data_IF_257762804120
#
_entry.id   IF_257762804120
#
_cell.length_a   1.000
_cell.length_b   1.000
_cell.length_c   1.000
_cell.angle_alpha   90.00
_cell.angle_beta   90.00
_cell.angle_gamma   90.00
#
_symmetry.space_group_name_H-M   'P 1'
#
loop_
_entity.id
_entity.type
_entity.pdbx_description
1 polymer ?
#
# COMPACT_ATOMS: atom_id res chain seq x y z
N UNK A 1 -7.17 -2.09 18.19
CA UNK A 1 -9.26 -1.82 18.63
C UNK A 1 -10.09 -1.74 17.78
N UNK A 2 -9.41 -0.14 16.56
CA UNK A 2 -10.60 -0.11 15.71
C UNK A 2 -10.85 -1.21 14.55
N UNK A 3 -9.84 -1.57 14.08
CA UNK A 3 -9.90 -2.25 13.06
C UNK A 3 -10.66 -3.77 13.25
N UNK A 4 -10.11 -4.41 15.14
CA UNK A 4 -11.33 -5.35 15.36
C UNK A 4 -12.56 -4.98 15.73
N UNK A 5 -13.15 -3.83 15.96
CA UNK A 5 -13.87 -3.23 15.95
C UNK A 5 -15.11 -3.30 14.71
N UNK A 6 -13.89 -2.56 13.37
CA UNK A 6 -14.75 -2.83 11.82
C UNK A 6 -14.69 -4.37 11.53
N UNK A 7 -14.09 -4.90 11.78
CA UNK A 7 -14.02 -6.22 11.21
C UNK A 7 -15.56 -7.52 12.17
N UNK A 8 -15.97 -6.47 12.63
CA UNK A 8 -16.80 -7.22 14.00
C UNK A 8 -18.43 -6.15 13.23
N UNK A 9 -18.59 -5.41 12.33
CA UNK A 9 -19.24 -4.70 11.79
C UNK A 9 -20.01 -3.35 12.69
N UNK A 10 -18.84 -3.51 13.69
CA UNK A 10 -19.25 -1.77 14.67
C UNK A 10 -19.75 -0.79 13.54
N UNK A 11 -18.70 -0.76 12.59
CA UNK A 11 -19.68 0.21 11.62
C UNK A 11 -20.29 0.12 10.31
N UNK A 12 -20.73 -0.65 10.27
CA UNK A 12 -21.72 -1.14 8.91
C UNK A 12 -22.85 0.00 8.32
N UNK A 13 -22.90 0.62 9.38
CA UNK A 13 -23.83 1.85 9.04
C UNK A 13 -23.09 3.08 8.55
N UNK A 14 -21.75 3.22 8.16
CA UNK A 14 -21.09 4.14 7.83
C UNK A 14 -20.43 3.65 6.76
N UNK A 15 -19.51 2.41 6.62
CA UNK A 15 -18.68 1.68 5.79
C UNK A 15 -19.28 0.40 5.52
N UNK A 16 -19.40 0.89 3.63
CA UNK A 16 -19.85 0.03 3.28
C UNK A 16 -19.27 -1.75 3.15
N UNK A 17 -17.71 -1.36 2.56
CA UNK A 17 -16.79 -1.67 2.62
C UNK A 17 -15.29 -1.53 2.98
N UNK A 18 -14.64 -2.58 3.13
CA UNK A 18 -13.01 -2.53 3.56
C UNK A 18 -12.17 -3.98 3.33
N UNK A 19 -11.00 -3.35 2.44
CA UNK A 19 -10.05 -3.88 2.35
C UNK A 19 -8.72 -3.72 3.24
N UNK A 20 -8.65 -5.01 3.82
CA UNK A 20 -6.93 -5.27 4.79
C UNK A 20 -5.96 -5.77 4.13
N UNK A 21 -4.78 -4.48 3.60
CA UNK A 21 -3.63 -5.08 2.83
C UNK A 21 -2.58 -5.44 3.76
N UNK A 22 -1.72 -6.24 3.81
CA UNK A 22 -0.73 -6.92 4.32
C UNK A 22 0.53 -6.68 3.77
N UNK A 23 1.33 -5.47 4.03
CA UNK A 23 2.40 -5.41 3.09
C UNK A 23 3.61 -6.59 3.35
N UNK A 24 3.41 -7.40 4.23
CA UNK A 24 4.46 -8.07 4.85
C UNK A 24 4.89 -9.02 3.73
N UNK A 25 6.04 -10.03 3.85
CA UNK A 25 6.49 -10.73 2.88
C UNK A 25 5.19 -12.36 2.84
N UNK A 26 5.69 -12.59 1.90
CA UNK A 26 4.65 -14.28 1.84
C UNK A 26 4.87 -15.03 3.44
N UNK A 27 6.28 -15.70 3.60
CA UNK A 27 6.24 -16.29 4.90
C UNK A 27 5.80 -15.68 6.42
N UNK A 28 5.75 -14.55 6.14
CA UNK A 28 4.96 -13.22 7.62
C UNK A 28 3.85 -13.45 7.63
N UNK A 29 3.17 -13.86 6.43
CA UNK A 29 1.80 -13.56 5.97
C UNK A 29 1.06 -15.19 6.03
N UNK A 30 1.99 -15.86 5.71
CA UNK A 30 1.37 -17.36 5.57
C UNK A 30 1.69 -17.88 7.46
N UNK A 31 3.11 -17.73 8.35
CA UNK A 31 3.21 -17.72 9.52
C UNK A 31 1.42 -17.06 10.43
N UNK A 32 0.62 -16.17 10.09
CA UNK A 32 -0.07 -15.57 10.66
C UNK A 32 -0.57 -13.73 9.63
N UNK A 33 -1.81 -14.10 9.62
CA UNK A 33 -2.19 -12.44 8.82
C UNK A 33 -3.58 -12.41 9.64
N UNK A 34 -3.95 -11.13 9.63
CA UNK A 34 -5.24 -10.44 10.17
C UNK A 34 -6.23 -11.38 9.19
N UNK A 35 -7.20 -12.15 9.65
CA UNK A 35 -8.41 -12.75 8.94
C UNK A 35 -9.22 -11.93 7.71
N UNK A 36 -9.08 -12.19 6.43
CA UNK A 36 -9.08 -11.42 5.78
C UNK A 36 -8.35 -10.69 4.72
N UNK A 37 -6.98 -10.37 5.10
CA UNK A 37 -6.02 -9.78 4.45
C UNK A 37 -5.44 -10.29 3.17
N UNK A 38 -5.52 -8.97 2.61
CA UNK A 38 -4.68 -10.00 1.30
C UNK A 38 -2.96 -8.98 0.86
N UNK A 39 -2.72 -10.05 0.97
CA UNK A 39 -0.92 -10.18 0.90
C UNK A 39 -0.53 -9.75 -0.24
N UNK A 40 -0.06 -7.99 -0.36
CA UNK A 40 0.28 -7.27 -1.13
C UNK A 40 1.72 -6.91 -0.84
N UNK A 41 2.56 -7.19 -1.26
CA UNK A 41 4.23 -7.00 -0.73
C UNK A 41 5.05 -6.18 -1.50
N UNK A 42 4.69 -6.08 -2.99
CA UNK A 42 4.88 -5.11 -4.02
C UNK A 42 4.10 -4.29 -4.39
N UNK A 43 4.96 -2.85 -5.35
CA UNK A 43 4.29 -2.53 -6.13
C UNK A 43 3.33 -2.72 -7.06
N UNK A 44 4.02 -4.00 -7.62
CA UNK A 44 3.49 -4.68 -8.99
C UNK A 44 1.89 -4.96 -8.45
N UNK A 45 1.98 -5.56 -7.18
CA UNK A 45 0.72 -6.47 -6.43
C UNK A 45 -0.10 -5.49 -6.18
N UNK A 46 0.16 -3.99 -5.74
CA UNK A 46 -0.98 -3.11 -5.85
C UNK A 46 -1.71 -2.51 -6.82
N UNK A 47 -0.47 -2.55 -7.58
CA UNK A 47 -1.12 -1.69 -8.85
C UNK A 47 -1.91 -2.89 -9.67
N UNK A 48 -1.60 -4.50 -10.46
CA UNK A 48 -2.22 -5.44 -10.56
C UNK A 48 -3.68 -5.61 -9.43
N UNK A 49 -4.06 -5.91 -8.41
CA UNK A 49 -5.23 -5.62 -7.63
C UNK A 49 -5.94 -4.77 -7.84
N UNK A 50 -5.19 -3.66 -6.93
CA UNK A 50 -6.20 -2.44 -6.56
C UNK A 50 -6.26 -1.26 -7.65
N UNK A 51 -5.16 -1.45 -8.74
CA UNK A 51 -5.04 -0.39 -9.74
C UNK A 51 -5.41 -0.54 -11.50
N UNK A 52 -5.01 -1.75 -12.00
CA UNK A 52 -5.41 -1.89 -13.06
C UNK A 52 -7.13 -2.47 -13.21
N UNK A 53 -7.75 -2.99 -12.29
CA UNK A 53 -9.37 -3.04 -12.23
C UNK A 53 -10.43 -2.34 -12.32
N UNK A 54 -9.28 -0.96 -12.29
CA UNK A 54 -10.19 0.26 -12.37
C UNK A 54 -10.49 0.86 -13.75
N UNK A 55 -11.66 0.91 -14.62
CA UNK A 55 -12.26 1.23 -15.56
C UNK A 55 -12.59 2.31 -15.28
N UNK A 56 -13.13 2.81 -14.58
CA UNK A 56 -14.27 3.98 -14.53
C UNK A 56 -13.24 5.23 -14.11
N UNK A 57 -14.01 6.49 -14.21
CA UNK A 57 -13.70 7.82 -13.78
C UNK A 57 -14.15 7.51 -12.29
N UNK A 58 -13.41 7.90 -10.97
CA UNK A 58 -14.19 7.69 -10.04
C UNK A 58 -15.34 8.82 -9.49
N UNK A 59 -15.89 9.15 -9.09
CA UNK A 59 -17.09 10.00 -8.57
C UNK A 59 -16.84 10.89 -7.15
N UNK A 60 -16.99 11.76 -6.73
CA UNK A 60 -16.53 12.31 -5.33
C UNK A 60 -18.21 11.91 -5.16
N UNK A 61 -17.97 10.99 -3.98
CA UNK A 61 -19.21 10.78 -3.07
C UNK A 61 -19.71 11.73 -2.05
N UNK A 62 -21.42 11.95 -2.07
CA UNK A 62 -20.94 12.92 -1.25
C UNK A 62 -21.21 12.40 0.48
N UNK A 63 -21.69 13.00 1.61
CA UNK A 63 -21.24 12.14 3.46
C UNK A 63 -22.02 11.11 3.44
N UNK A 64 -22.99 11.27 2.77
CA UNK A 64 -24.59 10.82 3.22
C UNK A 64 -24.44 8.98 2.73
N UNK A 65 -23.47 8.82 1.40
CA UNK A 65 -22.97 7.38 0.76
C UNK A 65 -22.24 6.73 1.87
N UNK A 66 -21.97 5.70 1.99
CA UNK A 66 -21.27 4.68 2.73
C UNK A 66 -20.08 4.44 1.95
N UNK A 67 -18.87 4.44 2.97
CA UNK A 67 -17.67 4.52 2.58
C UNK A 67 -16.88 3.11 2.34
N UNK A 68 -16.04 3.07 1.45
CA UNK A 68 -15.13 1.98 1.00
C UNK A 68 -13.55 2.61 1.49
N UNK A 69 -12.95 1.57 2.37
CA UNK A 69 -11.67 2.00 2.85
C UNK A 69 -10.56 1.18 2.95
N UNK A 70 -9.57 1.53 2.84
CA UNK A 70 -8.53 0.54 2.67
C UNK A 70 -7.13 0.68 4.01
N UNK A 71 -7.10 -0.28 4.70
CA UNK A 71 -6.13 -0.14 6.15
C UNK A 71 -4.99 -0.72 5.54
N UNK A 72 -4.04 -0.70 5.37
CA UNK A 72 -2.29 -1.06 5.12
C UNK A 72 -1.87 -1.14 6.56
N UNK A 73 -1.11 -2.09 6.79
CA UNK A 73 -0.17 -2.55 7.50
C UNK A 73 1.45 -3.28 7.03
N UNK A 74 1.93 -3.52 8.22
CA UNK A 74 3.08 -4.42 7.96
C UNK A 74 3.17 -5.12 8.83
N UNK A 75 4.55 -5.75 9.49
CA UNK A 75 4.95 -5.53 10.63
C UNK A 75 4.53 -4.83 11.98
N UNK A 76 5.56 -3.80 11.68
CA UNK A 76 5.42 -2.96 12.92
C UNK A 76 4.52 -1.69 12.23
N UNK A 77 4.38 -1.43 10.80
CA UNK A 77 3.86 -0.22 10.34
C UNK A 77 5.01 1.10 10.26
N UNK A 78 5.66 0.68 10.27
CA UNK A 78 6.74 2.01 9.77
C UNK A 78 7.31 2.13 8.79
N UNK A 79 7.71 1.05 8.07
CA UNK A 79 8.41 1.36 6.58
C UNK A 79 7.39 0.75 5.80
N UNK A 80 7.00 -0.51 5.24
CA UNK A 80 6.53 -1.06 4.28
C UNK A 80 5.01 -1.10 3.71
N UNK A 81 4.05 -0.94 4.64
CA UNK A 81 2.84 -0.27 4.72
C UNK A 81 2.74 1.13 4.83
N UNK A 82 3.60 2.26 5.32
CA UNK A 82 3.29 3.34 4.59
C UNK A 82 4.17 3.78 3.37
N UNK A 83 5.02 2.75 3.02
CA UNK A 83 5.70 2.94 1.64
C UNK A 83 4.89 2.80 0.31
N UNK A 84 3.72 1.51 0.66
CA UNK A 84 2.80 0.97 -0.66
C UNK A 84 1.51 1.98 0.06
N UNK A 85 1.17 2.07 0.76
CA UNK A 85 0.19 3.03 0.77
C UNK A 85 0.08 4.61 -0.11
N UNK A 86 0.92 5.11 0.07
CA UNK A 86 1.90 6.50 -0.36
C UNK A 86 2.03 6.35 -1.93
N UNK A 87 2.62 5.29 -2.29
CA UNK A 87 2.88 4.78 -3.74
C UNK A 87 0.87 4.61 -4.28
N UNK A 88 0.41 3.92 -3.59
CA UNK A 88 -1.36 3.89 -4.52
C UNK A 88 -1.62 4.91 -4.44
N UNK A 89 -1.37 6.12 -3.64
CA UNK A 89 -1.92 7.36 -3.42
C UNK A 89 -1.33 8.23 -4.88
N UNK A 90 0.12 7.90 -4.82
CA UNK A 90 0.46 8.71 -5.90
C UNK A 90 -0.23 8.15 -6.96
N UNK A 91 0.11 6.49 -7.91
CA UNK A 91 -0.83 6.29 -8.95
C UNK A 91 -2.25 6.79 -9.00
N UNK A 92 -2.83 6.69 -8.35
CA UNK A 92 -4.82 7.28 -8.10
C UNK A 92 -4.25 8.12 -8.33
N UNK A 93 -3.60 9.11 -7.86
CA UNK A 93 -3.50 10.53 -7.67
C UNK A 93 -3.08 10.95 -9.90
N UNK A 94 -2.03 10.07 -10.14
CA UNK A 94 -1.79 10.22 -11.85
C UNK A 94 -2.61 9.98 -12.62
N UNK A 95 -3.41 8.88 -12.42
CA UNK A 95 -4.74 8.59 -13.46
C UNK A 95 -5.77 9.43 -13.09
N UNK A 96 -5.90 9.67 -12.20
CA UNK A 96 -7.11 10.97 -11.96
C UNK A 96 -6.76 12.52 -12.34
N UNK A 97 -5.30 12.77 -12.63
CA UNK A 97 -5.18 13.86 -12.84
C UNK A 97 -6.21 14.96 -13.37
N UNK A 98 -6.58 14.59 -14.55
CA UNK A 98 -7.88 15.44 -14.67
C UNK A 98 -8.76 15.71 -14.45
N UNK A 99 -9.38 15.15 -13.69
CA UNK A 99 -10.43 14.99 -12.23
C UNK A 99 -10.03 14.99 -11.02
N UNK A 100 -8.69 16.30 -10.85
CA UNK A 100 -8.96 16.31 -9.32
C UNK A 100 -10.06 17.02 -9.13
N UNK A 101 -10.47 17.20 -7.73
CA UNK A 101 -9.88 16.11 -6.82
C UNK A 101 -9.81 14.49 -6.39
N UNK A 102 -10.75 14.16 -7.69
CA UNK A 102 -11.74 13.04 -7.37
C UNK A 102 -10.35 11.93 -7.17
N UNK A 103 -10.35 10.35 -6.47
CA UNK A 103 -10.27 9.45 -6.13
C UNK A 103 -11.00 8.25 -6.48
N UNK A 104 -10.55 6.82 -6.60
CA UNK A 104 -10.74 5.66 -6.49
C UNK A 104 -10.64 5.31 -5.34
N UNK A 105 -9.75 5.30 -4.10
CA UNK A 105 -9.46 5.19 -2.72
C UNK A 105 -9.28 6.77 -1.93
N UNK A 106 -10.04 7.42 -1.89
CA UNK A 106 -10.19 8.49 -0.87
C UNK A 106 -9.90 8.35 0.77
N UNK A 107 -10.17 7.41 1.28
CA UNK A 107 -9.66 7.03 2.42
C UNK A 107 -8.98 5.85 2.32
N UNK A 108 -7.96 6.05 2.80
CA UNK A 108 -6.87 4.96 3.15
C UNK A 108 -6.46 5.16 4.52
N UNK A 109 -5.79 4.34 5.48
CA UNK A 109 -5.52 4.30 6.59
C UNK A 109 -4.50 3.47 6.98
N UNK A 110 -3.64 3.58 7.89
CA UNK A 110 -2.58 2.83 8.40
C UNK A 110 -2.74 2.09 9.82
N UNK A 111 -2.70 0.81 9.80
CA UNK A 111 -2.71 0.26 11.26
C UNK A 111 -1.66 0.39 12.23
N UNK A 112 -1.64 1.11 13.01
CA UNK A 112 -0.43 1.64 14.19
C UNK A 112 -0.10 0.73 14.78
N UNK A 113 1.16 0.19 15.13
CA UNK A 113 1.68 -1.00 15.75
C UNK A 113 1.67 -2.11 14.54
N UNK A 114 1.20 -1.78 13.42
CA UNK A 114 1.35 -3.38 12.79
C UNK A 114 0.69 -4.64 12.91
N UNK A 115 1.12 -5.87 12.71
CA UNK A 115 0.62 -6.61 13.05
C UNK A 115 0.94 -7.80 13.98
N UNK A 116 2.23 -6.92 14.60
CA UNK A 116 2.84 -7.60 15.48
C UNK A 116 1.87 -7.38 16.67
N UNK A 117 1.65 -5.78 17.23
CA UNK A 117 0.49 -5.40 18.28
C UNK A 117 -0.65 -6.29 18.15
N UNK A 118 -1.21 -5.80 16.85
CA UNK A 118 -2.74 -6.64 16.46
C UNK A 118 -2.70 -7.77 16.54
N UNK A 119 -1.53 -8.79 16.72
CA UNK A 119 -1.94 -10.33 16.99
C UNK A 119 -1.51 -10.47 18.59
N UNK A 120 -0.63 -9.49 19.64
CA UNK A 120 -1.54 -9.46 20.58
C UNK A 120 -2.28 -9.29 21.01
N UNK A 121 -2.94 -8.33 20.61
CA UNK A 121 -4.40 -7.86 21.58
C UNK A 121 -5.02 -8.44 20.71
N UNK A 122 -5.29 -8.95 19.46
CA UNK A 122 -6.83 -9.70 18.79
C UNK A 122 -6.18 -10.67 18.25
N UNK A 123 -5.66 -11.96 19.00
CA UNK A 123 -5.29 -13.57 18.42
C UNK A 123 -6.42 -14.39 17.62
N UNK A 124 -7.92 -13.96 18.13
CA UNK A 124 -8.44 -14.81 17.71
C UNK A 124 -9.36 -14.21 16.22
N UNK A 125 -8.95 -12.93 15.85
CA UNK A 125 -8.72 -12.30 14.60
C UNK A 125 -7.66 -12.53 13.91
N UNK A 126 -7.14 -13.16 13.85
CA UNK A 126 -5.74 -13.56 13.11
C UNK A 126 -6.40 -15.63 12.67
N UNK A 127 -5.14 -15.60 11.36
CA UNK A 127 -4.92 -16.93 10.63
C UNK A 127 -4.01 -17.46 9.77
N UNK A 128 -3.79 -18.16 9.85
CA UNK A 128 -3.17 -19.17 11.32
C UNK A 128 -3.14 -18.06 12.39
N UNK A 129 -3.09 -18.49 13.56
CA UNK A 129 -3.53 -18.19 15.32
C UNK A 129 -1.52 -18.04 15.23
N UNK A 130 -0.72 -17.50 14.70
CA UNK A 130 0.81 -17.69 14.35
C UNK A 130 1.17 -15.83 14.34
N UNK A 131 2.30 -15.76 14.58
CA UNK A 131 3.09 -14.20 14.46
C UNK A 131 5.04 -15.14 14.09
N UNK A 132 4.98 -14.50 12.44
CA UNK A 132 6.12 -15.00 12.09
C UNK A 132 7.25 -13.97 11.85
N UNK A 133 8.01 -13.09 12.64
CA UNK A 133 8.66 -11.75 12.35
C UNK A 133 9.33 -12.13 10.95
N UNK A 134 9.94 -10.34 10.18
CA UNK A 134 10.80 -10.91 9.11
C UNK A 134 11.72 -11.44 9.32
N UNK A 135 12.32 -11.41 10.55
CA UNK A 135 14.10 -11.89 10.60
C UNK A 135 13.88 -13.68 11.44
N UNK A 136 12.73 -14.34 10.42
CA UNK A 136 13.06 -15.81 11.21
C UNK A 136 14.25 -15.86 10.82
N UNK A 137 14.78 -16.72 11.80
CA UNK A 137 16.01 -17.44 10.93
C UNK A 137 15.90 -19.00 9.99
N UNK A 138 14.64 -19.45 10.05
CA UNK A 138 14.38 -20.42 9.06
C UNK A 138 14.10 -19.56 7.67
N UNK A 139 14.05 -18.94 7.15
CA UNK A 139 13.67 -17.31 6.43
C UNK A 139 15.16 -16.30 5.73
N UNK A 140 16.28 -16.93 6.08
CA UNK A 140 17.39 -16.14 5.74
C UNK A 140 16.91 -15.71 4.15
N UNK A 141 16.75 -16.94 3.46
CA UNK A 141 17.37 -16.97 2.59
C UNK A 141 16.01 -16.12 1.72
N UNK A 142 14.95 -16.46 1.68
CA UNK A 142 13.58 -15.51 1.44
C UNK A 142 14.04 -14.32 1.50
N UNK A 143 14.20 -14.16 3.19
CA UNK A 143 14.51 -12.15 3.54
C UNK A 143 15.36 -11.69 2.21
N UNK A 144 16.36 -12.51 1.87
CA UNK A 144 17.22 -11.67 1.30
C UNK A 144 16.76 -11.86 -0.54
N UNK A 145 16.10 -13.00 -0.89
CA UNK A 145 15.50 -12.86 -2.18
C UNK A 145 14.59 -11.04 -2.07
N UNK A 146 13.30 -11.66 -1.35
CA UNK A 146 12.69 -10.25 -1.52
C UNK A 146 13.12 -9.34 -1.27
N UNK A 147 14.15 -8.53 -0.68
CA UNK A 147 14.95 -7.35 -0.25
C UNK A 147 15.70 -7.22 -1.61
N UNK A 148 15.99 -7.76 -2.66
CA UNK A 148 16.76 -7.98 -3.90
C UNK A 148 15.51 -7.32 -5.02
N UNK A 149 14.38 -7.96 -4.63
CA UNK A 149 13.08 -7.94 -5.52
C UNK A 149 12.82 -6.50 -5.45
N UNK A 150 13.00 -5.99 -3.94
CA UNK A 150 12.19 -4.79 -3.36
C UNK A 150 13.34 -3.64 -4.37
N UNK A 151 14.77 -4.08 -4.07
CA UNK A 151 15.19 -2.72 -4.44
C UNK A 151 15.67 -2.61 -6.13
N UNK A 152 15.53 -3.41 -6.87
CA UNK A 152 15.11 -3.14 -7.99
C UNK A 152 13.46 -2.83 -8.68
N UNK A 153 13.23 -2.30 -8.05
CA UNK A 153 11.41 -2.02 -7.80
C UNK A 153 11.74 -0.33 -7.35
N UNK A 154 12.55 -0.10 -6.50
CA UNK A 154 12.89 1.39 -5.75
C UNK A 154 13.70 2.29 -7.75
N UNK A 155 14.12 1.55 -8.31
CA UNK A 155 15.07 2.01 -9.05
C UNK A 155 14.64 2.24 -10.59
N UNK A 156 13.44 1.76 -10.69
CA UNK A 156 12.22 2.59 -11.76
C UNK A 156 12.37 3.98 -11.45
N UNK A 157 13.18 5.34 -11.61
CA UNK A 157 12.75 6.27 -12.10
C UNK A 157 11.89 6.11 -13.04
N UNK A 158 10.56 7.10 -13.62
CA UNK A 158 10.22 7.46 -15.08
C UNK A 158 11.24 8.13 -15.89
N UNK A 159 11.60 6.92 -16.95
CA UNK A 159 12.35 7.60 -17.82
C UNK A 159 11.17 8.25 -18.74
N UNK A 160 11.75 9.72 -18.58
CA UNK A 160 11.01 10.90 -19.07
C UNK A 160 11.78 10.43 -20.69
N UNK A 161 10.99 9.75 -21.85
CA UNK A 161 11.15 9.65 -23.60
C UNK A 161 11.48 11.29 -23.40
N UNK A 162 12.23 11.99 -23.90
CA UNK A 162 12.14 13.30 -25.02
C UNK A 162 13.39 13.03 -25.36
N UNK A 163 13.49 12.63 -27.08
CA UNK A 163 14.80 12.78 -27.73
C UNK A 163 14.55 14.14 -28.01
N UNK A 164 15.73 14.54 -27.62
CA UNK A 164 15.65 15.92 -28.62
C UNK A 164 17.42 16.07 -28.16
N UNK A 165 18.20 16.53 -29.80
CA UNK A 165 19.47 16.95 -29.53
C UNK A 165 20.09 17.90 -28.64
N UNK A 166 20.90 17.70 -28.13
CA UNK A 166 21.83 18.65 -27.69
C UNK A 166 22.57 19.80 -28.69
N UNK A 167 21.81 20.88 -28.87
CA UNK A 167 22.82 21.88 -29.77
C UNK A 167 23.64 22.10 -28.17
N UNK A 168 24.84 22.92 -28.41
CA UNK A 168 25.75 23.40 -27.84
C UNK A 168 25.32 24.69 -27.76
N UNK A 169 25.07 25.51 -27.18
CA UNK A 169 25.11 27.08 -27.02
C UNK A 169 25.95 27.72 -26.29
N UNK A 170 27.01 28.07 -26.45
CA UNK A 170 27.81 29.11 -24.70
C UNK A 170 27.23 30.21 -25.09
N UNK A 171 26.83 30.59 -23.49
CA UNK A 171 26.77 31.73 -23.73
C UNK A 171 27.60 32.13 -21.82
N UNK A 172 28.57 33.03 -22.32
CA UNK A 172 28.96 33.90 -20.67
C UNK A 172 28.67 34.86 -20.14
N UNK A 173 28.06 34.89 -19.08
CA UNK A 173 27.49 35.91 -18.77
C UNK A 173 28.63 37.01 -18.08
N UNK A 174 28.93 38.01 -18.42
CA UNK A 174 29.85 38.98 -18.06
C UNK A 174 29.17 39.98 -16.96
N UNK A 175 29.56 40.47 -15.91
CA UNK A 175 29.50 41.26 -15.34
C UNK A 175 29.93 42.63 -15.69
N UNK A 176 29.32 43.64 -15.47
CA UNK A 176 28.92 44.36 -14.59
C UNK A 176 27.11 45.14 -14.66
#
# INVERSE_FOLDING_TARGET
DTLAALMRGDFEEYIDSFVIVDCRYPYEYEGGHIQGALNLYSKELIEQHLIDPLTNVPEIQPNSCKRRILVFHCEFSWERGPNLSRFLRNIDRQRNKEHYPALHYPEVYLLHGGYEQFYKEQRNLCSPQGYKPMSDPNHEADLKQFRVKSKSWQSEKPVSRVTGLMVKTNIKRLGF
#
